data_IF_846874364971
#
_entry.id   IF_846874364971
#
_cell.length_a   1.000
_cell.length_b   1.000
_cell.length_c   1.000
_cell.angle_alpha   90.00
_cell.angle_beta   90.00
_cell.angle_gamma   90.00
#
_symmetry.space_group_name_H-M   'P 1'
#
loop_
_entity.id
_entity.type
_entity.pdbx_description
1 polymer ?
#
# COMPACT_ATOMS: atom_id res chain seq x y z
N UNK A 1 0.91 1.50 16.47
CA UNK A 1 1.46 0.44 16.33
C UNK A 1 1.25 -0.48 17.24
N UNK A 2 0.60 -1.26 17.81
CA UNK A 2 0.36 -2.41 19.13
C UNK A 2 1.78 -2.99 18.58
N UNK A 3 3.21 -3.27 19.09
CA UNK A 3 4.02 -3.84 19.85
C UNK A 3 5.40 -3.73 18.17
N UNK A 4 4.65 -2.34 17.27
CA UNK A 4 5.54 -1.99 15.86
C UNK A 4 4.94 -3.38 14.95
N UNK A 5 3.94 -4.04 14.59
CA UNK A 5 3.17 -4.89 14.18
C UNK A 5 2.30 -4.32 13.59
N UNK A 6 1.56 -4.84 12.48
CA UNK A 6 0.04 -3.69 11.31
C UNK A 6 -0.15 -5.01 12.24
N UNK A 7 -1.70 -4.54 12.16
CA UNK A 7 -2.67 -4.80 12.75
C UNK A 7 -4.17 -5.13 11.53
N UNK A 8 -4.12 -7.21 11.41
CA UNK A 8 -5.16 -6.71 10.33
C UNK A 8 -6.47 -7.54 11.51
N UNK A 9 -7.63 -7.66 11.10
CA UNK A 9 -8.89 -7.94 11.83
C UNK A 9 -9.53 -8.89 10.52
N UNK A 10 -9.66 -9.95 10.73
CA UNK A 10 -10.69 -11.09 9.59
C UNK A 10 -12.24 -10.55 9.48
N UNK A 11 -12.61 -10.34 8.81
CA UNK A 11 -13.93 -10.38 8.80
C UNK A 11 -14.60 -11.39 8.11
N UNK A 12 -15.29 -12.63 9.42
CA UNK A 12 -15.84 -13.89 8.85
C UNK A 12 -16.83 -14.28 8.27
N UNK A 13 -17.71 -13.52 8.24
CA UNK A 13 -18.78 -13.61 7.43
C UNK A 13 -18.92 -12.61 6.14
N UNK A 14 -18.06 -11.91 5.40
CA UNK A 14 -17.98 -11.19 4.14
C UNK A 14 -19.04 -11.34 3.62
N UNK A 15 -19.10 -12.76 2.93
CA UNK A 15 -20.41 -12.83 1.93
C UNK A 15 -21.55 -12.69 2.29
N UNK A 16 -22.04 -12.80 4.02
CA UNK A 16 -23.40 -12.21 4.31
C UNK A 16 -23.54 -10.87 4.79
N UNK A 17 -22.66 -10.40 4.87
CA UNK A 17 -22.16 -8.62 4.99
C UNK A 17 -22.65 -8.14 3.90
N UNK A 18 -22.27 -8.64 2.32
CA UNK A 18 -21.66 -7.88 0.83
C UNK A 18 -23.32 -8.37 0.48
N UNK A 19 -24.09 -9.42 0.72
CA UNK A 19 -24.84 -10.30 0.31
C UNK A 19 -26.16 -10.15 0.48
N UNK A 20 -26.30 -9.81 1.23
CA UNK A 20 -27.40 -10.24 2.78
C UNK A 20 -27.34 -8.75 3.94
N UNK A 21 -26.94 -8.13 3.79
CA UNK A 21 -26.49 -7.09 4.75
C UNK A 21 -26.78 -7.48 6.39
N UNK A 22 -25.94 -8.75 6.43
CA UNK A 22 -25.77 -9.19 7.91
C UNK A 22 -25.00 -8.33 8.74
N UNK A 23 -24.71 -8.75 10.31
CA UNK A 23 -23.84 -7.91 10.79
C UNK A 23 -22.68 -8.40 10.67
N UNK A 24 -21.91 -7.68 10.38
CA UNK A 24 -20.04 -8.04 10.57
C UNK A 24 -19.44 -8.74 11.44
N UNK A 25 -18.93 -9.62 11.32
CA UNK A 25 -18.47 -10.89 12.40
C UNK A 25 -17.33 -10.50 12.22
N UNK A 26 -16.41 -9.88 13.39
CA UNK A 26 -14.71 -9.81 13.45
C UNK A 26 -14.37 -11.18 13.81
N UNK A 27 -13.51 -11.30 13.31
CA UNK A 27 -12.73 -12.62 13.61
C UNK A 27 -11.23 -12.03 14.78
N UNK A 28 -10.31 -13.08 15.26
CA UNK A 28 -8.92 -12.61 16.28
C UNK A 28 -8.56 -11.78 15.69
N UNK A 29 -7.76 -11.20 16.07
CA UNK A 29 -6.52 -10.03 15.55
C UNK A 29 -5.28 -10.32 15.20
N UNK A 30 -4.82 -10.30 13.88
CA UNK A 30 -3.70 -10.53 13.32
C UNK A 30 -2.89 -9.53 13.15
N UNK A 31 -1.71 -9.85 13.59
CA UNK A 31 -0.21 -9.28 13.93
C UNK A 31 0.24 -9.28 12.93
N UNK A 32 1.02 -8.80 12.01
CA UNK A 32 1.84 -9.39 10.96
C UNK A 32 2.99 -8.32 11.11
N UNK A 33 4.21 -8.80 11.27
CA UNK A 33 5.25 -8.06 11.22
C UNK A 33 5.79 -7.95 9.78
N UNK A 34 5.81 -6.88 9.58
CA UNK A 34 5.93 -5.74 8.11
C UNK A 34 7.29 -4.97 8.23
N UNK A 35 8.09 -4.94 9.33
CA UNK A 35 9.38 -4.28 9.36
C UNK A 35 9.00 -2.94 10.11
N UNK A 36 8.14 -2.65 11.03
CA UNK A 36 7.72 -1.54 11.57
C UNK A 36 6.57 -0.77 10.15
N UNK A 37 6.17 -1.30 9.24
CA UNK A 37 5.07 -1.06 8.50
C UNK A 37 3.73 -0.98 8.91
N UNK A 38 2.96 0.12 8.08
CA UNK A 38 1.48 -0.08 8.38
C UNK A 38 1.52 -0.91 7.06
N UNK A 39 0.04 -2.07 6.95
CA UNK A 39 -0.31 -1.77 5.60
C UNK A 39 -0.96 -1.06 5.01
N UNK A 40 -0.88 -0.86 3.62
CA UNK A 40 -1.54 -0.32 2.51
C UNK A 40 -2.32 -0.42 1.53
N UNK A 41 -2.39 -2.00 1.28
CA UNK A 41 -2.86 -3.02 0.36
C UNK A 41 -2.64 -3.95 1.01
N UNK A 42 -3.54 -5.30 0.35
CA UNK A 42 -3.35 -6.67 0.62
C UNK A 42 -4.23 -7.18 -0.45
N UNK A 43 -3.68 -8.14 -1.03
CA UNK A 43 -4.47 -8.82 -2.04
C UNK A 43 -4.09 -10.31 -2.60
N UNK A 44 -4.85 -11.11 -2.90
CA UNK A 44 -4.41 -12.45 -2.62
C UNK A 44 -4.52 -12.38 -4.57
N UNK A 45 -3.99 -13.08 -4.69
CA UNK A 45 -3.39 -13.75 -5.93
C UNK A 45 -3.47 -15.58 -5.91
N UNK A 46 -4.90 -15.93 -6.88
CA UNK A 46 -4.99 -17.12 -7.18
C UNK A 46 -3.64 -17.97 -7.49
N UNK A 47 -2.86 -17.78 -8.72
CA UNK A 47 -1.94 -18.16 -9.62
C UNK A 47 -1.10 -18.20 -8.47
N UNK A 48 -0.44 -17.58 -7.11
CA UNK A 48 0.60 -17.66 -6.57
C UNK A 48 -0.20 -18.50 -5.05
N UNK A 49 -1.39 -18.37 -4.93
CA UNK A 49 -1.63 -19.27 -3.53
C UNK A 49 -1.39 -18.44 -2.75
N UNK A 50 -1.62 -17.14 -2.82
CA UNK A 50 -0.51 -15.97 -1.76
C UNK A 50 -1.45 -14.82 -1.26
N UNK A 51 -1.53 -14.03 -0.42
CA UNK A 51 -1.07 -12.26 0.06
C UNK A 51 0.17 -11.92 -0.59
N UNK A 52 -0.15 -10.54 -1.25
CA UNK A 52 0.41 -9.98 -1.40
C UNK A 52 0.34 -8.54 -0.43
N UNK A 53 1.23 -8.06 -0.24
CA UNK A 53 0.74 -6.67 0.95
C UNK A 53 1.93 -5.92 0.67
N UNK A 54 1.58 -4.77 0.86
CA UNK A 54 1.88 -3.30 0.56
C UNK A 54 2.13 -3.02 1.92
N UNK A 55 3.41 -2.86 2.65
CA UNK A 55 4.03 -2.08 3.60
C UNK A 55 3.94 -1.19 3.34
N UNK A 56 3.94 0.33 4.27
CA UNK A 56 4.09 1.98 3.67
C UNK A 56 4.68 2.36 5.22
N UNK A 57 5.65 3.13 5.62
CA UNK A 57 5.82 4.17 6.04
C UNK A 57 4.80 4.54 7.08
N UNK A 58 5.11 4.72 8.54
CA UNK A 58 4.09 5.19 9.60
C UNK A 58 4.25 7.10 9.42
N UNK A 59 6.01 7.02 9.26
CA UNK A 59 6.59 8.31 9.21
C UNK A 59 7.91 8.42 8.23
N UNK A 60 8.15 8.91 7.37
CA UNK A 60 9.36 9.50 7.06
C UNK A 60 10.93 8.89 6.55
N UNK A 61 10.80 7.69 7.97
CA UNK A 61 12.32 7.27 7.94
C UNK A 61 12.56 6.12 7.46
N UNK A 62 11.33 5.18 7.31
CA UNK A 62 11.32 4.00 6.42
C UNK A 62 10.54 3.95 4.98
N UNK A 63 11.38 3.17 4.16
CA UNK A 63 11.32 2.89 2.37
C UNK A 63 9.62 2.21 2.83
N UNK A 64 9.03 1.64 1.97
CA UNK A 64 7.83 0.78 1.37
C UNK A 64 8.54 0.07 1.13
N UNK A 65 7.25 -1.35 1.39
CA UNK A 65 7.94 -2.44 0.51
C UNK A 65 6.41 -3.51 0.60
N UNK A 66 7.08 -4.46 -0.67
CA UNK A 66 6.24 -5.64 -0.77
C UNK A 66 6.59 -6.88 -0.23
N UNK A 67 5.35 -7.45 0.37
CA UNK A 67 5.84 -8.82 0.98
C UNK A 67 4.67 -9.28 0.43
N UNK A 68 5.38 -11.04 0.20
CA UNK A 68 4.20 -12.52 0.21
C UNK A 68 4.05 -13.06 1.41
N UNK A 69 2.34 -13.67 2.04
CA UNK A 69 2.09 -14.03 2.46
C UNK A 69 0.96 -14.95 2.42
N UNK A 70 1.15 -15.81 3.49
CA UNK A 70 0.41 -17.70 2.62
C UNK A 70 -0.85 -17.20 3.50
N UNK A 71 -1.47 -16.10 4.12
CA UNK A 71 -2.55 -16.27 4.89
C UNK A 71 -2.89 -17.13 6.32
N UNK A 72 -1.82 -17.64 6.88
CA UNK A 72 -1.20 -18.34 7.86
C UNK A 72 -0.53 -17.44 8.85
N UNK A 73 -1.64 -17.24 10.11
CA UNK A 73 -1.13 -16.00 11.17
C UNK A 73 0.27 -16.76 12.17
N UNK A 74 0.28 -17.56 12.27
CA UNK A 74 1.37 -18.54 12.47
C UNK A 74 2.95 -18.00 11.77
N UNK A 75 2.68 -17.71 10.42
CA UNK A 75 3.95 -17.98 9.43
C UNK A 75 4.13 -15.76 8.89
N UNK A 76 4.97 -15.20 9.40
CA UNK A 76 5.42 -14.22 8.78
C UNK A 76 5.40 -13.87 7.59
N UNK A 77 5.02 -13.14 7.01
CA UNK A 77 4.97 -12.16 5.82
C UNK A 77 6.64 -12.16 5.16
N UNK A 78 7.23 -13.19 3.74
CA UNK A 78 8.10 -12.82 3.53
C UNK A 78 8.51 -11.45 2.90
N UNK A 79 9.42 -10.96 2.94
CA UNK A 79 9.90 -9.25 2.01
C UNK A 79 10.27 -9.92 0.90
N UNK A 80 9.73 -8.97 -0.56
CA UNK A 80 9.51 -9.67 -2.00
C UNK A 80 10.81 -8.23 -2.37
N UNK A 81 10.58 -7.02 -2.20
CA UNK A 81 10.97 -6.02 -2.49
C UNK A 81 10.96 -4.57 -1.76
N UNK A 82 11.78 -4.25 -1.83
CA UNK A 82 11.99 -2.65 -1.05
C UNK A 82 11.78 -1.77 -2.15
N UNK A 83 11.15 -0.73 -1.79
CA UNK A 83 10.76 0.68 -3.00
C UNK A 83 11.62 1.95 -2.29
N UNK A 84 12.60 2.06 -3.34
CA UNK A 84 13.83 3.51 -2.75
C UNK A 84 13.09 5.00 -3.32
N UNK A 85 11.90 4.73 -4.14
CA UNK A 85 12.02 5.70 -5.29
C UNK A 85 10.51 5.83 -5.42
N UNK A 86 9.45 5.22 -4.89
CA UNK A 86 8.24 4.91 -4.90
C UNK A 86 7.53 4.41 -3.35
N UNK A 87 5.94 5.15 -3.15
CA UNK A 87 5.41 4.43 -2.12
C UNK A 87 4.15 4.15 -2.48
N UNK A 88 4.37 2.97 -3.39
CA UNK A 88 3.25 2.54 -3.11
C UNK A 88 1.80 2.46 -2.33
N UNK A 89 0.72 1.93 -2.86
CA UNK A 89 -0.63 2.09 -1.52
C UNK A 89 -1.70 1.12 -2.38
N UNK A 90 -1.04 0.76 -3.77
CA UNK A 90 -2.58 -0.26 -4.39
C UNK A 90 -1.75 -1.69 -4.84
N UNK A 91 -1.92 -2.71 -5.13
CA UNK A 91 -1.77 -3.42 -5.79
C UNK A 91 -3.19 -4.07 -6.41
N UNK A 92 -2.96 -3.91 -7.64
CA UNK A 92 -3.62 -5.50 -8.57
C UNK A 92 -2.94 -6.45 -9.38
N UNK A 93 -3.84 -7.53 -9.13
CA UNK A 93 -3.61 -9.21 -9.50
C UNK A 93 -3.90 -9.12 -11.08
N UNK A 94 -3.02 -9.48 -11.81
CA UNK A 94 -3.21 -9.86 -12.81
C UNK A 94 -3.79 -11.27 -12.96
N UNK A 95 -4.87 -11.33 -13.75
CA UNK A 95 -5.68 -13.11 -13.22
C UNK A 95 -4.71 -14.02 -13.91
N UNK A 96 -4.75 -15.36 -13.74
CA UNK A 96 -3.91 -16.08 -14.63
C UNK A 96 -2.63 -15.97 -14.53
N UNK A 97 -1.86 -15.11 -13.75
CA UNK A 97 -0.71 -14.47 -14.30
C UNK A 97 0.44 -14.21 -13.04
N UNK A 98 1.58 -14.56 -13.02
CA UNK A 98 2.56 -13.86 -12.44
C UNK A 98 2.48 -12.66 -12.26
N UNK A 99 1.90 -11.43 -12.79
CA UNK A 99 1.87 -10.05 -12.99
C UNK A 99 1.56 -9.72 -11.58
N UNK A 100 1.97 -8.53 -11.14
CA UNK A 100 1.30 -7.88 -9.77
C UNK A 100 1.38 -6.34 -10.71
N UNK A 101 0.18 -5.50 -10.71
CA UNK A 101 0.59 -4.28 -11.03
C UNK A 101 0.59 -3.02 -9.78
N UNK A 102 1.61 -2.08 -9.37
CA UNK A 102 1.55 -1.65 -8.39
C UNK A 102 1.21 -0.11 -8.18
N UNK A 103 0.52 0.87 -7.61
CA UNK A 103 0.35 2.16 -7.53
C UNK A 103 0.52 2.76 -6.82
N UNK A 104 1.29 3.99 -6.95
CA UNK A 104 1.48 4.93 -6.15
C UNK A 104 1.24 6.30 -6.55
N UNK A 105 0.90 7.08 -5.03
CA UNK A 105 0.33 8.39 -5.00
C UNK A 105 1.39 9.12 -4.79
N UNK A 106 1.89 9.98 -5.99
CA UNK A 106 2.49 10.50 -5.73
C UNK A 106 2.43 12.20 -4.95
N UNK A 107 0.95 12.18 -3.97
CA UNK A 107 0.49 13.33 -3.75
C UNK A 107 1.39 14.21 -2.60
N UNK A 108 2.62 13.44 -1.81
CA UNK A 108 3.17 14.37 -0.85
C UNK A 108 4.70 14.34 -1.44
N UNK A 109 5.18 13.32 -2.82
CA UNK A 109 6.27 13.87 -3.46
C UNK A 109 6.81 15.31 -3.54
N UNK A 110 7.93 15.49 -3.81
CA UNK A 110 8.33 17.08 -3.86
C UNK A 110 8.81 17.24 -4.79
N UNK A 111 8.25 18.47 -5.78
CA UNK A 111 8.99 19.04 -7.12
C UNK A 111 9.10 20.15 -6.94
N UNK A 112 10.31 20.82 -7.61
CA UNK A 112 11.06 22.34 -7.74
C UNK A 112 9.91 23.11 -8.59
N UNK A 113 9.40 24.17 -7.93
CA UNK A 113 8.40 24.92 -8.66
C UNK A 113 8.86 26.66 -8.57
N UNK A 114 7.69 27.68 -8.85
CA UNK A 114 7.33 28.77 -8.17
C UNK A 114 6.20 28.79 -7.52
N UNK A 115 6.24 30.36 -6.66
CA UNK A 115 5.03 30.10 -5.56
C UNK A 115 3.69 30.30 -6.61
N UNK A 116 3.86 30.51 -8.05
CA UNK A 116 2.63 31.04 -8.56
C UNK A 116 2.09 29.31 -9.20
N UNK A 117 2.90 28.24 -9.25
CA UNK A 117 2.38 27.10 -9.51
C UNK A 117 2.09 26.58 -8.54
N UNK A 118 1.65 26.63 -7.17
CA UNK A 118 1.17 25.79 -6.17
C UNK A 118 0.45 26.58 -5.32
N UNK A 119 -0.54 25.46 -4.69
CA UNK A 119 -1.54 26.36 -3.30
C UNK A 119 -0.31 26.60 -2.00
N UNK A 120 0.56 25.46 -1.70
CA UNK A 120 1.73 26.07 -0.69
C UNK A 120 2.15 27.21 -0.63
N UNK A 121 2.23 27.38 0.68
CA UNK A 121 3.52 28.47 0.71
C UNK A 121 4.60 27.94 0.60
N UNK A 122 5.90 28.37 -0.26
CA UNK A 122 6.93 27.71 -0.21
C UNK A 122 8.07 28.62 0.97
N UNK A 123 8.72 27.58 1.51
CA UNK A 123 9.94 27.86 2.26
C UNK A 123 11.21 27.81 1.57
N UNK A 124 11.26 26.74 0.55
CA UNK A 124 12.54 26.66 0.51
C UNK A 124 12.40 25.95 -1.80
N UNK A 125 11.41 26.43 -1.79
CA UNK A 125 11.10 26.39 -3.48
C UNK A 125 10.91 25.10 -4.09
N UNK A 126 9.98 23.89 -3.00
CA UNK A 126 9.42 22.66 -3.14
C UNK A 126 7.99 23.35 -2.84
N UNK A 127 7.43 21.96 -3.40
CA UNK A 127 5.83 21.92 -3.09
C UNK A 127 5.56 20.63 -3.32
N UNK A 128 4.95 20.41 -2.28
CA UNK A 128 3.86 18.67 -2.72
C UNK A 128 3.20 18.72 -3.90
N UNK A 129 3.24 17.26 -4.20
CA UNK A 129 2.41 17.29 -6.17
C UNK A 129 0.92 17.50 -5.53
N UNK A 130 0.24 17.45 -4.99
CA UNK A 130 -1.10 17.17 -4.66
C UNK A 130 -1.47 18.91 -4.62
N UNK A 131 -0.28 20.00 -4.09
CA UNK A 131 -0.54 20.95 -3.89
C UNK A 131 -0.40 22.25 -5.16
N UNK A 132 0.22 21.40 -6.35
CA UNK A 132 0.31 21.66 -7.60
C UNK A 132 -0.62 22.08 -8.44
N UNK A 133 -1.15 23.45 -8.82
CA UNK A 133 -2.29 24.37 -9.30
C UNK A 133 -2.70 23.48 -10.59
N UNK A 134 -1.47 23.14 -11.29
CA UNK A 134 -1.34 22.49 -13.11
C UNK A 134 -1.73 21.33 -12.78
N UNK A 135 -3.47 20.75 -12.57
CA UNK A 135 -3.06 19.37 -12.36
C UNK A 135 -2.48 18.31 -13.55
N UNK A 136 -1.90 18.99 -14.51
CA UNK A 136 -1.44 18.25 -15.83
C UNK A 136 -0.18 17.90 -15.05
N UNK A 137 0.33 18.65 -14.32
CA UNK A 137 2.06 18.39 -13.37
C UNK A 137 1.33 17.52 -12.48
N UNK A 138 0.07 17.12 -11.98
CA UNK A 138 0.04 15.83 -11.15
C UNK A 138 0.36 14.62 -11.64
N UNK A 139 1.13 13.56 -10.50
CA UNK A 139 1.69 12.47 -10.99
C UNK A 139 1.07 10.95 -10.24
N UNK A 140 0.35 10.16 -10.85
CA UNK A 140 0.34 8.99 -10.29
C UNK A 140 1.60 8.36 -10.72
N UNK A 141 2.23 7.25 -10.36
CA UNK A 141 3.26 6.31 -10.57
C UNK A 141 2.55 4.58 -10.78
N UNK A 142 2.45 3.82 -11.74
CA UNK A 142 2.43 2.48 -11.46
C UNK A 142 3.71 1.80 -12.42
N UNK A 143 3.96 0.76 -11.50
CA UNK A 143 5.40 -0.29 -12.66
C UNK A 143 4.21 -1.95 -12.39
N UNK A 144 4.52 -2.78 -12.64
CA UNK A 144 4.55 -4.04 -13.21
C UNK A 144 5.57 -4.59 -12.56
N UNK A 145 5.26 -5.89 -12.14
CA UNK A 145 6.20 -7.01 -11.66
C UNK A 145 5.88 -7.97 -12.18
N UNK A 146 7.15 -9.11 -12.53
CA UNK A 146 6.27 -10.55 -12.42
C UNK A 146 7.31 -10.99 -11.40
N UNK A 147 6.11 -12.06 -10.40
CA UNK A 147 6.74 -12.99 -9.45
C UNK A 147 7.03 -14.30 -9.26
N UNK A 148 7.80 -14.86 -9.52
CA UNK A 148 8.36 -15.91 -10.21
C UNK A 148 8.60 -16.99 -8.98
#
# INVERSE_FOLDING_TARGET
MPNNKALLIPLTNAEDVILKSAKPLLGDPIYLNLGKRGIRSVEYSAFHNKYFIIGGPIDNEIQSALYSWSGDKELFPKLIKLFTDMNPEAIAIQENSAKLHLFSDDGNVKYKVTQEETNEKLSNGFSSCKSLKNSNKKRFRSITININ
#
